data_IF_828085736257
#
_entry.id   IF_828085736257
#
_cell.length_a   1.000
_cell.length_b   1.000
_cell.length_c   1.000
_cell.angle_alpha   90.00
_cell.angle_beta   90.00
_cell.angle_gamma   90.00
#
_symmetry.space_group_name_H-M   'P 1'
#
loop_
_entity.id
_entity.type
_entity.pdbx_description
1 polymer ?
#
# COMPACT_ATOMS: atom_id res chain seq x y z
N UNK A 1 -9.63 22.77 -0.30
CA UNK A 1 -9.34 21.48 -0.77
C UNK A 1 -9.11 20.75 0.89
N UNK A 2 -8.97 19.90 0.88
CA UNK A 2 -9.51 18.84 2.11
C UNK A 2 -8.46 17.73 2.04
N UNK A 3 -7.08 17.31 2.46
CA UNK A 3 -6.49 15.84 2.63
C UNK A 3 -6.88 15.17 3.58
N UNK A 4 -7.65 13.77 3.12
CA UNK A 4 -7.19 13.16 3.97
C UNK A 4 -6.07 11.61 3.65
N UNK A 5 -5.49 11.13 5.17
CA UNK A 5 -4.24 10.12 5.27
C UNK A 5 -4.58 9.34 6.65
N UNK A 6 -5.60 8.79 6.00
CA UNK A 6 -5.93 7.85 7.17
C UNK A 6 -5.43 6.32 7.37
N UNK A 7 -5.50 5.68 7.62
CA UNK A 7 -5.45 3.82 7.66
C UNK A 7 -6.18 3.15 7.12
N UNK A 8 -7.32 3.54 7.03
CA UNK A 8 -8.47 2.02 6.36
C UNK A 8 -10.06 2.97 5.90
N UNK A 9 -10.53 2.35 5.33
CA UNK A 9 -11.48 2.77 4.46
C UNK A 9 -12.73 2.90 5.70
N UNK A 10 -12.66 2.21 6.85
CA UNK A 10 -13.72 2.84 7.91
C UNK A 10 -13.49 3.90 8.37
N UNK A 11 -12.18 4.06 8.32
CA UNK A 11 -11.08 5.63 9.20
C UNK A 11 -11.42 6.93 7.94
N UNK A 12 -11.92 6.72 6.62
CA UNK A 12 -12.03 7.93 5.85
C UNK A 12 -13.45 7.68 5.88
N UNK A 13 -14.38 6.66 6.04
CA UNK A 13 -16.14 6.95 5.66
C UNK A 13 -16.18 7.76 7.47
N UNK A 14 -15.72 7.45 8.57
CA UNK A 14 -15.86 8.05 9.57
C UNK A 14 -15.90 9.45 9.72
N UNK A 15 -14.90 10.29 8.98
CA UNK A 15 -14.26 11.63 8.87
C UNK A 15 -15.08 12.02 8.09
N UNK A 16 -15.58 11.50 6.76
CA UNK A 16 -16.26 12.20 5.70
C UNK A 16 -17.71 12.26 6.29
N UNK A 17 -18.40 10.77 6.81
CA UNK A 17 -19.92 10.53 6.77
C UNK A 17 -20.38 10.39 8.54
N UNK A 18 -19.36 10.69 9.31
CA UNK A 18 -19.35 10.44 10.55
C UNK A 18 -20.16 11.58 11.00
N UNK A 19 -21.06 11.81 12.48
CA UNK A 19 -21.87 12.67 12.70
C UNK A 19 -21.22 14.05 12.60
N UNK A 20 -20.24 14.34 13.00
CA UNK A 20 -19.57 15.64 12.76
C UNK A 20 -18.82 15.88 11.33
N UNK A 21 -18.78 14.69 10.40
CA UNK A 21 -18.26 14.44 9.50
C UNK A 21 -17.86 15.81 8.59
N UNK A 22 -17.59 15.55 7.52
CA UNK A 22 -16.95 17.06 6.57
C UNK A 22 -17.72 17.16 5.13
N UNK A 23 -19.10 16.04 5.58
CA UNK A 23 -20.42 15.85 4.22
C UNK A 23 -20.90 17.35 5.33
N UNK A 24 -21.07 17.54 6.09
CA UNK A 24 -21.85 18.55 6.80
C UNK A 24 -21.96 19.96 6.97
N UNK A 25 -20.47 20.16 6.55
CA UNK A 25 -20.16 21.44 5.89
C UNK A 25 -19.34 21.51 4.79
N UNK A 26 -19.44 20.47 3.48
CA UNK A 26 -18.86 20.72 2.10
C UNK A 26 -20.12 21.09 1.64
N UNK A 27 -19.77 21.81 0.47
CA UNK A 27 -20.07 22.47 -0.51
C UNK A 27 -19.28 22.24 -2.33
N UNK A 28 -20.12 22.76 -3.02
CA UNK A 28 -19.66 22.51 -4.36
C UNK A 28 -18.29 23.26 -4.57
N UNK A 29 -17.42 23.75 -3.87
CA UNK A 29 -16.29 24.46 -3.91
C UNK A 29 -15.40 23.43 -3.19
N UNK A 30 -15.43 22.06 -2.27
CA UNK A 30 -14.96 21.24 -1.99
C UNK A 30 -14.61 20.16 -2.26
N UNK A 31 -12.91 20.36 -2.19
CA UNK A 31 -12.37 18.79 -2.87
C UNK A 31 -11.58 17.95 -1.79
N UNK A 32 -12.07 17.09 -1.97
CA UNK A 32 -11.74 15.98 -0.88
C UNK A 32 -10.74 15.21 -2.01
N UNK A 33 -9.30 15.58 -1.27
CA UNK A 33 -7.89 14.80 -2.03
C UNK A 33 -7.66 13.53 -0.67
N UNK A 34 -8.10 12.29 -0.88
CA UNK A 34 -7.92 11.11 -0.42
C UNK A 34 -6.49 10.23 -0.89
N UNK A 35 -5.33 10.85 -0.62
CA UNK A 35 -3.97 9.92 0.27
C UNK A 35 -4.40 8.62 0.92
N UNK A 36 -5.41 8.21 1.17
CA UNK A 36 -5.52 6.84 2.01
C UNK A 36 -5.51 5.43 1.38
N UNK A 37 -5.38 4.43 1.71
CA UNK A 37 -5.90 3.08 0.53
C UNK A 37 -6.99 2.95 1.29
N UNK A 38 -7.81 3.02 0.28
CA UNK A 38 -9.16 1.92 0.64
C UNK A 38 -9.99 1.02 -0.20
N UNK A 39 -10.61 0.79 -0.16
CA UNK A 39 -11.47 -0.39 -1.30
C UNK A 39 -12.33 0.58 -2.76
N UNK A 40 -11.53 0.58 -3.77
CA UNK A 40 -12.19 1.20 -4.50
C UNK A 40 -13.55 1.89 -5.26
N UNK A 41 -14.24 0.48 -4.70
CA UNK A 41 -15.48 0.63 -5.05
C UNK A 41 -16.63 1.33 -3.74
N UNK A 42 -15.78 1.43 -2.46
CA UNK A 42 -15.83 2.38 -1.59
C UNK A 42 -15.71 3.73 -1.64
N UNK A 43 -14.55 4.01 -2.29
CA UNK A 43 -14.22 5.32 -2.58
C UNK A 43 -15.39 6.36 -3.29
N UNK A 44 -15.96 5.02 -4.85
CA UNK A 44 -16.64 5.63 -5.76
C UNK A 44 -18.11 5.78 -5.22
N UNK A 45 -18.34 4.68 -4.03
CA UNK A 45 -19.71 5.19 -2.99
C UNK A 45 -19.51 6.48 -2.35
N UNK A 46 -18.38 6.99 -1.75
CA UNK A 46 -18.24 7.81 -1.24
C UNK A 46 -18.50 9.20 -2.18
N UNK A 47 -17.65 9.02 -2.99
CA UNK A 47 -17.35 10.40 -3.79
C UNK A 47 -18.67 10.82 -4.27
N UNK A 48 -19.95 9.78 -4.69
CA UNK A 48 -20.66 9.78 -5.38
C UNK A 48 -22.08 9.88 -4.11
N UNK A 49 -21.81 9.57 -2.94
CA UNK A 49 -22.87 10.31 -1.59
C UNK A 49 -22.28 11.63 -1.89
N UNK A 50 -21.28 12.35 -1.42
CA UNK A 50 -20.52 13.11 -1.18
C UNK A 50 -21.29 14.37 -2.35
N UNK A 51 -20.90 14.28 -3.72
CA UNK A 51 -21.14 14.84 -4.43
C UNK A 51 -22.72 15.12 -5.03
N UNK A 52 -23.27 13.86 -4.71
CA UNK A 52 -25.05 14.23 -4.30
C UNK A 52 -25.34 15.31 -3.47
N UNK A 53 -24.79 15.19 -2.29
CA UNK A 53 -24.87 15.56 -1.03
C UNK A 53 -24.84 17.45 -1.00
N UNK A 54 -23.81 17.44 -1.75
CA UNK A 54 -22.56 18.64 -1.93
C UNK A 54 -22.69 19.51 -2.71
N UNK A 55 -22.38 18.86 -3.78
CA UNK A 55 -21.48 19.30 -4.86
C UNK A 55 -20.33 18.82 -5.22
N UNK A 56 -19.44 18.27 -3.79
CA UNK A 56 -18.26 18.71 -3.68
C UNK A 56 -17.12 17.55 -4.86
N UNK A 57 -16.63 17.82 -5.20
CA UNK A 57 -15.31 16.39 -5.86
C UNK A 57 -14.52 15.90 -4.77
N UNK A 58 -14.56 14.53 -5.44
CA UNK A 58 -13.32 13.71 -4.65
C UNK A 58 -12.28 13.20 -5.86
N UNK A 59 -10.69 13.53 -4.90
CA UNK A 59 -9.95 12.37 -5.98
C UNK A 59 -9.48 11.63 -5.33
N UNK A 60 -9.37 10.45 -5.80
CA UNK A 60 -8.74 9.28 -5.52
C UNK A 60 -6.72 9.43 -4.98
N UNK A 61 -5.82 9.50 -4.43
CA UNK A 61 -4.70 9.60 -4.46
C UNK A 61 -3.72 8.94 -3.51
N UNK A 62 -3.47 7.40 -3.83
CA UNK A 62 -2.91 6.86 -2.46
C UNK A 62 -1.47 6.67 -3.11
N UNK A 63 -1.03 6.74 -2.30
CA UNK A 63 0.49 6.90 -2.09
C UNK A 63 1.47 5.74 -2.04
N UNK A 64 3.19 6.13 -2.41
CA UNK A 64 3.79 4.28 -2.44
C UNK A 64 5.37 5.19 -2.12
N UNK A 65 5.91 4.69 -1.34
CA UNK A 65 7.39 5.31 -1.15
C UNK A 65 7.50 4.87 0.46
N UNK A 66 6.47 4.62 1.26
CA UNK A 66 6.61 4.93 2.65
C UNK A 66 6.77 5.73 3.41
N UNK A 67 7.50 5.66 4.85
CA UNK A 67 7.64 7.65 5.35
C UNK A 67 8.87 8.02 5.07
N UNK A 68 10.04 7.47 4.61
CA UNK A 68 11.04 8.17 4.20
C UNK A 68 11.13 8.62 3.32
N UNK A 69 10.20 8.17 2.53
CA UNK A 69 10.16 9.08 0.82
C UNK A 69 8.89 10.47 0.95
N UNK A 70 7.48 10.12 2.23
CA UNK A 70 6.88 10.58 2.78
C UNK A 70 7.93 12.08 3.55
N UNK A 71 8.78 12.33 3.90
CA UNK A 71 9.67 12.87 4.85
C UNK A 71 10.28 13.79 3.44
N UNK A 72 10.87 13.46 2.17
CA UNK A 72 11.45 14.00 1.51
C UNK A 72 10.80 14.37 0.25
N UNK A 73 9.08 14.54 0.45
CA UNK A 73 7.92 15.45 -0.47
C UNK A 73 8.52 14.55 -2.07
N UNK A 74 8.86 12.88 -1.56
CA UNK A 74 9.20 11.89 -3.20
C UNK A 74 8.55 10.72 -3.19
N UNK A 75 6.89 10.97 -3.20
CA UNK A 75 6.23 9.88 -3.10
C UNK A 75 6.01 9.67 -4.58
N UNK A 76 5.57 8.56 -4.70
CA UNK A 76 4.94 7.95 -5.88
C UNK A 76 3.41 8.25 -5.40
N UNK A 77 2.45 8.45 -6.48
CA UNK A 77 0.57 8.84 -6.28
C UNK A 77 0.55 8.39 -7.67
N UNK A 78 -0.56 7.51 -7.22
CA UNK A 78 -1.68 7.04 -8.51
C UNK A 78 -2.85 7.60 -8.30
N UNK A 79 -3.36 8.68 -9.17
CA UNK A 79 -4.38 9.70 -9.31
C UNK A 79 -5.61 9.11 -9.93
N UNK A 80 -6.83 9.07 -9.37
CA UNK A 80 -7.98 8.69 -9.74
C UNK A 80 -8.92 10.12 -9.55
N UNK A 81 -9.97 9.82 -10.49
CA UNK A 81 -11.22 11.31 -10.15
C UNK A 81 -11.01 12.25 -11.88
N UNK A 82 -12.07 13.50 -11.44
CA UNK A 82 -12.15 14.26 -12.24
C UNK A 82 -11.22 14.95 -13.19
N UNK A 83 -10.63 15.02 -14.09
CA UNK A 83 -9.19 15.39 -15.03
C UNK A 83 -9.51 16.62 -14.73
N UNK A 84 -10.05 17.59 -14.51
CA UNK A 84 -10.50 19.37 -14.24
C UNK A 84 -9.89 19.22 -13.05
N UNK A 85 -10.79 18.53 -12.18
CA UNK A 85 -10.35 18.91 -10.53
C UNK A 85 -8.79 18.28 -10.32
N UNK A 86 -8.32 17.29 -11.25
CA UNK A 86 -7.25 16.70 -10.72
C UNK A 86 -6.14 17.35 -11.34
N UNK A 87 -6.22 18.30 -12.75
CA UNK A 87 -5.04 19.62 -13.04
C UNK A 87 -5.12 20.88 -11.88
N UNK A 88 -6.60 21.27 -10.64
CA UNK A 88 -6.57 22.32 -10.45
C UNK A 88 -5.53 21.97 -9.20
N UNK A 89 -5.91 20.48 -8.20
CA UNK A 89 -4.18 19.96 -7.32
C UNK A 89 -3.43 19.73 -7.55
N UNK A 90 -2.98 19.88 -8.60
CA UNK A 90 -1.69 19.42 -9.05
C UNK A 90 -0.28 20.05 -8.76
N UNK A 91 -0.99 21.27 -8.26
CA UNK A 91 0.62 22.26 -7.80
C UNK A 91 0.71 21.18 -5.97
N UNK A 92 -0.51 20.83 -5.10
CA UNK A 92 -0.44 20.40 -4.48
C UNK A 92 0.64 18.88 -4.40
N UNK A 93 -0.02 17.77 -5.21
CA UNK A 93 0.70 16.38 -6.00
C UNK A 93 1.77 16.68 -5.86
N UNK A 94 2.56 17.93 -6.70
CA UNK A 94 3.79 17.90 -7.01
C UNK A 94 4.46 18.20 -5.62
N UNK A 95 4.34 18.95 -4.95
CA UNK A 95 5.23 19.39 -3.69
C UNK A 95 5.62 18.20 -2.87
N UNK A 96 4.32 16.94 -3.31
CA UNK A 96 4.68 15.83 -2.42
C UNK A 96 4.76 14.37 -3.06
N UNK A 97 5.01 14.70 -4.36
CA UNK A 97 5.67 13.38 -4.71
C UNK A 97 6.89 14.25 -6.06
N UNK A 98 7.36 13.10 -6.20
CA UNK A 98 8.46 12.89 -7.21
C UNK A 98 8.02 12.66 -8.26
N UNK A 99 6.49 11.82 -8.33
CA UNK A 99 5.71 11.96 -9.78
C UNK A 99 4.65 11.71 -9.27
N UNK A 100 3.13 12.17 -9.88
CA UNK A 100 2.27 11.52 -9.87
C UNK A 100 1.65 10.77 -11.38
N UNK A 101 0.52 10.27 -11.29
CA UNK A 101 0.32 9.58 -12.13
C UNK A 101 -1.79 9.81 -12.44
N UNK A 102 -1.63 10.00 -13.34
CA UNK A 102 -3.38 10.10 -13.78
C UNK A 102 -3.64 9.17 -14.43
N UNK A 103 -5.08 8.07 -14.20
CA UNK A 103 -5.63 6.64 -14.52
C UNK A 103 -6.67 7.00 -14.39
N UNK A 104 -7.67 7.81 -14.77
CA UNK A 104 -8.87 8.03 -14.78
C UNK A 104 -9.69 8.35 -14.23
N UNK A 105 -11.16 7.82 -14.34
CA UNK A 105 -12.09 8.20 -12.90
C UNK A 105 -11.69 7.76 -11.56
N UNK A 106 -12.50 8.37 -10.70
CA UNK A 106 -12.83 8.02 -9.33
C UNK A 106 -12.70 6.55 -8.90
N UNK A 107 -11.88 6.34 -8.30
CA UNK A 107 -11.12 4.90 -8.28
C UNK A 107 -10.30 4.59 -8.50
N UNK A 108 -9.49 4.97 -9.75
CA UNK A 108 -8.74 4.39 -10.93
C UNK A 108 -7.26 4.27 -9.93
N UNK A 109 -7.24 5.52 -9.25
CA UNK A 109 -5.66 5.50 -8.18
C UNK A 109 -5.84 4.36 -7.10
N UNK A 110 -7.04 4.01 -6.57
CA UNK A 110 -6.94 2.83 -5.63
C UNK A 110 -6.92 1.46 -6.27
N UNK A 111 -7.31 1.25 -7.82
CA UNK A 111 -7.01 -0.11 -8.15
C UNK A 111 -5.75 0.10 -8.57
N UNK A 112 -5.00 0.91 -9.09
CA UNK A 112 -3.31 1.02 -9.39
C UNK A 112 -2.66 1.05 -8.39
N UNK A 113 -3.17 1.17 -7.37
CA UNK A 113 -2.65 1.16 -5.98
C UNK A 113 -2.52 -0.24 -5.14
N UNK A 114 -3.94 -1.23 -5.29
CA UNK A 114 -3.82 -2.69 -5.66
C UNK A 114 -2.65 -3.41 -6.54
N UNK A 115 -2.60 -3.15 -7.68
CA UNK A 115 -1.38 -3.36 -8.55
C UNK A 115 -0.09 -3.07 -7.79
N UNK A 116 0.30 -1.88 -7.28
CA UNK A 116 1.67 -2.18 -6.48
C UNK A 116 1.69 -2.73 -5.78
N UNK A 117 0.25 -2.75 -4.54
CA UNK A 117 0.45 -3.77 -3.56
C UNK A 117 0.57 -5.79 -3.81
N UNK A 118 0.06 -6.04 -5.16
CA UNK A 118 0.59 -7.11 -5.84
C UNK A 118 1.78 -7.39 -5.94
N UNK A 119 2.95 -6.13 -6.06
CA UNK A 119 4.25 -6.42 -6.60
C UNK A 119 4.86 -5.69 -5.34
N UNK A 120 4.31 -5.67 -4.37
CA UNK A 120 5.21 -4.94 -3.14
C UNK A 120 5.23 -6.10 -2.24
N UNK A 121 4.10 -6.77 -2.33
CA UNK A 121 3.71 -7.27 -1.17
C UNK A 121 4.17 -9.06 -1.06
N UNK A 122 3.89 -9.37 -2.38
CA UNK A 122 4.77 -10.11 -2.86
C UNK A 122 5.76 -10.67 -2.68
N UNK A 123 6.63 -9.32 -2.65
CA UNK A 123 8.16 -9.38 -2.82
C UNK A 123 8.71 -9.72 -1.09
N UNK A 124 8.12 -9.18 -0.29
CA UNK A 124 8.04 -9.74 1.26
C UNK A 124 8.12 -11.27 1.40
N UNK A 125 7.52 -12.04 0.64
CA UNK A 125 7.31 -13.55 1.12
C UNK A 125 8.53 -13.92 -0.05
N UNK A 126 8.88 -13.20 -1.12
CA UNK A 126 9.29 -13.71 -2.13
C UNK A 126 11.14 -13.94 -1.36
N UNK A 127 11.15 -12.45 -0.59
CA UNK A 127 12.92 -11.97 -0.22
C UNK A 127 13.05 -12.71 0.77
N UNK A 128 12.10 -12.98 1.71
CA UNK A 128 12.25 -13.62 2.76
C UNK A 128 12.86 -14.96 2.90
N UNK A 129 12.19 -15.76 1.78
CA UNK A 129 12.75 -16.92 1.02
C UNK A 129 13.82 -17.27 0.38
N UNK A 130 14.07 -16.16 0.12
CA UNK A 130 15.45 -16.76 -0.62
C UNK A 130 16.77 -16.08 0.08
N UNK A 131 16.02 -15.39 1.63
CA UNK A 131 17.12 -14.57 2.51
C UNK A 131 17.39 -16.27 3.40
N UNK A 132 16.11 -17.11 3.64
CA UNK A 132 16.47 -18.40 4.35
C UNK A 132 16.89 -19.49 3.40
N UNK A 133 16.69 -19.62 1.91
CA UNK A 133 17.61 -20.55 1.24
C UNK A 133 19.22 -19.79 1.31
N UNK A 134 19.75 -18.54 1.04
CA UNK A 134 21.03 -18.33 1.19
C UNK A 134 21.38 -18.56 2.78
N UNK A 135 20.15 -19.40 3.77
CA UNK A 135 21.30 -19.31 4.98
C UNK A 135 21.38 -20.39 5.05
N UNK A 136 20.35 -21.57 4.60
CA UNK A 136 20.85 -23.02 4.65
C UNK A 136 21.75 -23.07 3.99
N UNK A 137 22.19 -22.51 2.42
CA UNK A 137 23.71 -22.78 1.60
C UNK A 137 25.01 -21.95 2.26
N UNK A 138 24.55 -21.29 3.62
CA UNK A 138 25.43 -20.76 4.54
C UNK A 138 26.49 -19.78 3.68
N UNK A 139 25.32 -19.10 2.64
CA UNK A 139 25.87 -18.16 1.48
C UNK A 139 25.57 -16.58 2.51
N UNK A 140 26.79 -15.74 2.44
CA UNK A 140 26.79 -14.56 2.93
C UNK A 140 25.89 -13.92 2.38
N UNK A 141 24.71 -13.64 2.79
CA UNK A 141 23.42 -12.62 2.02
C UNK A 141 23.07 -11.46 2.12
N UNK A 142 24.14 -11.04 3.29
CA UNK A 142 24.16 -9.24 3.06
C UNK A 142 24.93 -8.86 1.56
N UNK A 143 25.99 -9.62 1.22
CA UNK A 143 26.39 -9.30 -0.09
C UNK A 143 25.32 -9.60 -1.56
N UNK A 144 24.33 -9.94 -0.97
CA UNK A 144 23.33 -10.71 -2.52
C UNK A 144 22.69 -9.10 -3.05
N UNK A 145 22.28 -7.97 -2.14
CA UNK A 145 21.37 -6.84 -2.58
C UNK A 145 22.52 -6.26 -4.38
N UNK A 146 24.03 -6.11 -3.13
CA UNK A 146 25.37 -5.73 -3.90
C UNK A 146 25.12 -6.09 -5.24
N UNK A 147 25.70 -7.80 -5.51
CA UNK A 147 26.20 -8.64 -6.32
C UNK A 147 24.56 -8.63 -7.12
N UNK A 148 23.39 -8.48 -7.34
CA UNK A 148 22.32 -8.13 -7.90
C UNK A 148 21.50 -7.03 -8.46
N UNK A 149 22.01 -6.00 -8.24
CA UNK A 149 21.94 -4.61 -8.07
C UNK A 149 21.55 -4.28 -9.93
N UNK A 150 22.39 -4.62 -10.80
CA UNK A 150 22.27 -4.32 -11.78
C UNK A 150 21.67 -5.34 -12.52
N UNK A 151 21.39 -6.37 -12.50
CA UNK A 151 20.72 -7.64 -12.50
C UNK A 151 19.22 -7.74 -12.58
N UNK A 152 18.46 -8.26 -13.53
CA UNK A 152 17.06 -8.82 -13.44
C UNK A 152 16.53 -8.31 -12.02
N UNK A 153 17.08 -9.15 -11.11
CA UNK A 153 16.22 -9.38 -9.83
C UNK A 153 16.39 -8.11 -8.97
N UNK A 154 17.88 -7.07 -9.31
CA UNK A 154 17.53 -5.68 -8.74
C UNK A 154 16.47 -5.09 -8.45
N UNK A 155 16.34 -4.18 -7.62
CA UNK A 155 14.92 -3.50 -7.58
C UNK A 155 14.87 -2.37 -6.01
N UNK A 156 14.18 -1.35 -5.89
CA UNK A 156 14.31 -0.92 -4.79
C UNK A 156 13.81 -1.59 -3.40
N UNK A 157 12.96 -2.69 -3.56
CA UNK A 157 12.65 -3.07 -2.93
C UNK A 157 13.62 -4.49 -2.21
N UNK A 158 14.58 -4.98 -2.83
CA UNK A 158 15.91 -6.02 -3.33
C UNK A 158 16.85 -5.04 -1.80
N UNK A 159 16.61 -4.16 -2.21
CA UNK A 159 17.93 -2.49 -0.97
C UNK A 159 17.41 -2.66 -0.08
N UNK A 160 16.26 -2.22 0.18
CA UNK A 160 15.84 -1.79 1.36
C UNK A 160 15.00 -3.22 2.20
N UNK A 161 14.44 -3.95 1.51
CA UNK A 161 13.92 -4.93 2.07
C UNK A 161 14.71 -6.29 2.56
N UNK A 162 15.41 -6.95 2.06
CA UNK A 162 16.47 -7.48 1.98
C UNK A 162 17.50 -7.66 3.27
N UNK A 163 17.96 -6.61 3.30
CA UNK A 163 18.92 -6.38 4.31
C UNK A 163 18.17 -6.62 5.52
N UNK A 164 17.61 -5.67 5.68
CA UNK A 164 16.09 -5.74 6.81
C UNK A 164 15.82 -7.06 7.45
N UNK A 165 15.72 -7.72 6.12
CA UNK A 165 14.82 -9.41 6.51
C UNK A 165 16.51 -9.94 7.15
N UNK A 166 17.37 -10.22 6.19
CA UNK A 166 18.58 -10.80 6.88
C UNK A 166 19.08 -10.79 8.38
N UNK A 167 19.35 -9.13 8.70
CA UNK A 167 19.85 -8.65 10.01
C UNK A 167 18.42 -8.53 11.44
N UNK A 168 17.54 -9.18 10.63
CA UNK A 168 16.58 -9.01 12.14
C UNK A 168 15.82 -8.07 12.28
N UNK A 169 15.86 -7.07 11.25
CA UNK A 169 14.98 -5.51 11.58
C UNK A 169 13.95 -5.84 12.00
N UNK A 170 13.18 -5.62 12.93
CA UNK A 170 11.74 -5.82 12.40
C UNK A 170 11.00 -4.46 12.85
N UNK A 171 11.72 -3.61 12.98
CA UNK A 171 11.29 -1.77 13.55
C UNK A 171 10.03 -1.37 12.08
N UNK A 172 9.08 -1.08 12.58
CA UNK A 172 7.47 -1.15 11.51
C UNK A 172 8.55 0.18 10.83
N UNK A 173 8.11 -0.18 9.60
CA UNK A 173 7.86 0.79 8.48
C UNK A 173 7.03 0.77 8.08
N UNK A 174 5.88 -0.66 8.12
CA UNK A 174 4.82 -0.98 7.52
C UNK A 174 4.11 -2.58 8.56
N UNK A 175 3.49 -2.35 9.25
CA UNK A 175 3.00 -3.64 10.18
C UNK A 175 2.62 -4.20 9.60
N UNK A 176 2.90 -5.74 9.79
CA UNK A 176 2.31 -6.82 9.14
C UNK A 176 0.81 -6.93 9.16
N UNK A 177 -0.46 -6.40 10.24
CA UNK A 177 -1.18 -5.96 10.19
C UNK A 177 -2.01 -5.06 8.49
N UNK A 178 -1.02 -4.35 8.09
CA UNK A 178 -1.81 -3.33 7.24
C UNK A 178 -1.23 -4.25 5.70
N UNK A 179 -0.51 -4.75 5.84
CA UNK A 179 -0.16 -5.76 4.55
C UNK A 179 -1.08 -6.18 4.65
N UNK A 180 -1.73 -7.60 5.68
CA UNK A 180 -2.81 -8.22 5.53
C UNK A 180 -4.09 -7.47 4.89
N UNK A 181 -4.37 -6.54 5.67
CA UNK A 181 -5.37 -5.64 4.68
C UNK A 181 -5.26 -4.97 4.12
N UNK A 182 -3.94 -5.11 3.12
CA UNK A 182 -4.11 -4.79 1.51
C UNK A 182 -4.24 -6.05 0.70
N UNK A 183 -3.59 -7.24 1.67
CA UNK A 183 -4.21 -8.36 0.48
C UNK A 183 -5.04 -9.27 0.59
N UNK A 184 -5.83 -8.70 1.88
CA UNK A 184 -7.91 -8.65 1.64
C UNK A 184 -8.26 -8.01 0.88
N UNK A 185 -7.84 -6.24 0.55
CA UNK A 185 -8.71 -5.64 -0.24
C UNK A 185 -8.40 -6.15 -1.84
N UNK A 186 -6.90 -6.82 -1.94
CA UNK A 186 -6.85 -7.19 -3.35
C UNK A 186 -7.28 -8.88 -3.76
N UNK A 187 -7.94 -9.39 -2.96
CA UNK A 187 -8.46 -10.40 -2.71
C UNK A 187 -9.50 -10.03 -3.43
N UNK A 188 -10.77 -9.15 -2.16
CA UNK A 188 -11.89 -8.79 -2.94
C UNK A 188 -11.88 -8.16 -4.27
N UNK A 189 -11.27 -7.55 -4.69
CA UNK A 189 -10.96 -6.49 -6.33
C UNK A 189 -10.93 -7.61 -7.03
N UNK A 190 -10.17 -9.03 -6.80
CA UNK A 190 -9.94 -10.16 -7.45
C UNK A 190 -11.16 -10.49 -7.78
N UNK A 191 -11.84 -11.01 -6.59
CA UNK A 191 -12.90 -11.78 -6.97
C UNK A 191 -14.29 -11.02 -7.66
N UNK A 192 -14.44 -9.99 -7.14
CA UNK A 192 -15.34 -9.30 -7.86
C UNK A 192 -14.85 -8.70 -9.63
N UNK A 193 -13.79 -8.96 -10.00
CA UNK A 193 -13.28 -9.34 -11.44
C UNK A 193 -13.18 -10.58 -11.97
N UNK A 194 -13.25 -11.72 -11.18
CA UNK A 194 -12.91 -13.05 -11.89
C UNK A 194 -11.38 -13.21 -12.20
N UNK A 195 -10.70 -12.60 -11.66
CA UNK A 195 -9.04 -12.50 -11.81
C UNK A 195 -8.20 -13.26 -10.63
N UNK A 196 -7.78 -14.38 -11.53
CA UNK A 196 -6.72 -15.07 -10.69
C UNK A 196 -5.74 -14.65 -9.83
N UNK A 197 -5.23 -14.61 -8.55
CA UNK A 197 -4.10 -13.79 -7.95
C UNK A 197 -3.53 -15.32 -7.00
N UNK A 198 -3.14 -16.13 -7.43
CA UNK A 198 -2.52 -17.00 -6.66
C UNK A 198 -1.57 -16.97 -5.63
N UNK A 199 -0.61 -15.69 -6.06
CA UNK A 199 0.85 -15.58 -5.66
C UNK A 199 0.18 -14.63 -4.83
N UNK A 200 -0.42 -13.76 -4.41
CA UNK A 200 -1.20 -12.98 -3.30
C UNK A 200 -1.92 -13.56 -2.53
N UNK A 201 -2.76 -14.66 -2.93
CA UNK A 201 -3.55 -15.67 -2.12
C UNK A 201 -2.86 -16.41 -1.02
N UNK A 202 -1.28 -17.29 -1.89
CA UNK A 202 -0.05 -17.67 -0.75
C UNK A 202 0.34 -16.35 0.05
N UNK A 203 0.64 -15.51 -0.48
CA UNK A 203 1.24 -14.32 0.39
C UNK A 203 0.38 -13.86 1.58
N UNK A 204 -1.13 -13.63 1.43
CA UNK A 204 -2.25 -13.38 2.07
C UNK A 204 -2.25 -14.55 3.51
N UNK A 205 -1.89 -15.49 3.03
CA UNK A 205 -2.22 -17.06 4.01
C UNK A 205 -0.72 -16.87 4.95
N UNK A 206 0.08 -16.61 4.32
CA UNK A 206 1.69 -16.15 5.30
C UNK A 206 1.22 -15.40 5.79
N UNK A 207 0.88 -14.15 5.66
CA UNK A 207 0.58 -12.70 6.53
C UNK A 207 -0.38 -13.61 7.66
N UNK A 208 -1.20 -13.92 7.28
CA UNK A 208 -2.40 -14.32 8.20
C UNK A 208 -1.92 -15.26 9.29
N UNK A 209 -1.02 -15.99 9.10
CA UNK A 209 -0.67 -16.98 10.12
C UNK A 209 0.34 -16.30 11.31
N UNK A 210 1.12 -14.84 10.36
CA UNK A 210 2.10 -13.93 11.25
C UNK A 210 1.23 -13.10 11.82
N UNK A 211 0.53 -12.54 11.90
CA UNK A 211 -0.68 -12.03 12.14
C UNK A 211 -1.39 -12.35 13.47
N UNK A 212 -1.77 -13.88 13.05
CA UNK A 212 -2.56 -15.01 14.39
C UNK A 212 -1.17 -15.27 15.18
N UNK A 213 -0.29 -15.38 15.00
CA UNK A 213 0.93 -15.47 15.80
C UNK A 213 1.80 -14.31 16.54
N UNK A 214 0.51 -13.52 17.05
CA UNK A 214 0.95 -11.89 17.53
C UNK A 214 1.97 -11.42 17.22
N UNK A 215 2.22 -11.35 16.19
CA UNK A 215 3.37 -10.56 15.28
C UNK A 215 2.85 -9.30 14.46
N UNK A 216 1.51 -8.64 14.30
CA UNK A 216 0.72 -7.86 13.68
C UNK A 216 1.10 -5.77 14.05
N UNK A 217 2.03 -6.03 14.92
CA UNK A 217 2.85 -4.85 15.23
C UNK A 217 3.93 -4.92 14.57
N UNK A 218 4.59 -5.90 14.12
CA UNK A 218 5.94 -6.26 13.52
C UNK A 218 6.08 -5.52 12.31
N UNK A 219 7.03 -4.99 11.95
CA UNK A 219 7.08 -4.54 10.25
C UNK A 219 6.83 -5.83 9.52
N UNK A 220 6.35 -5.66 8.04
CA UNK A 220 6.04 -6.66 7.08
C UNK A 220 7.50 -8.11 6.93
N UNK A 221 8.65 -7.42 7.35
CA UNK A 221 10.24 -8.34 6.74
C UNK A 221 10.30 -9.22 8.14
N UNK A 222 9.34 -9.42 9.34
CA UNK A 222 9.14 -10.74 10.32
C UNK A 222 8.89 -11.87 9.62
N UNK A 223 7.59 -11.20 8.21
CA UNK A 223 7.24 -13.08 8.03
C UNK A 223 8.69 -13.84 7.62
N UNK A 224 10.00 -13.65 7.21
CA UNK A 224 11.00 -14.41 7.43
C UNK A 224 10.95 -15.64 8.66
N UNK A 225 10.37 -14.81 9.92
CA UNK A 225 10.44 -16.18 10.94
C UNK A 225 9.46 -17.35 10.29
N UNK A 226 8.67 -17.31 9.60
CA UNK A 226 7.80 -18.58 8.93
C UNK A 226 8.51 -18.98 8.27
N UNK A 227 10.03 -18.83 7.82
CA UNK A 227 10.67 -20.07 7.09
C UNK A 227 12.33 -19.88 7.67
N UNK A 228 12.25 -19.87 9.10
CA UNK A 228 12.91 -20.25 10.04
C UNK A 228 13.12 -21.58 10.00
N UNK A 229 14.51 -22.09 9.78
CA UNK A 229 14.95 -23.96 9.59
C UNK A 229 14.52 -24.02 11.32
N UNK A 230 14.02 -24.91 11.56
CA UNK A 230 14.61 -25.27 13.04
C UNK A 230 15.63 -26.15 13.15
N UNK A 231 16.35 -25.46 14.25
CA UNK A 231 17.58 -26.58 14.59
C UNK A 231 17.59 -27.77 14.83
N UNK A 232 17.66 -28.74 13.53
CA UNK A 232 18.02 -30.03 13.78
C UNK A 232 18.66 -30.62 15.27
N UNK A 233 17.41 -30.69 16.28
CA UNK A 233 17.50 -31.22 17.37
C UNK A 233 17.88 -32.65 17.68
#
# INVERSE_FOLDING_TARGET
IIILCVDKTESVKEVVFGKDGLINNANNNTIILDLSTTLADETINFANQLNKKTGASWIDAPVSGGPDKALEGNLAIMVGGDEEVVEYVKPILEEISSKFTYFGETGSGQIVKMINQIIVLNNYAILAEAASFAQAWNIDANKIPEALSDGHAGSNLLNDLFPRIVNRDFAPKGYASQILKDLQMVSKLAIAKNTPTPMSSLTKQLFTILVNSSQEKLDGTSIVKLFDLKENI
#
